data_IF_984931861960
#
_entry.id   IF_984931861960
#
_cell.length_a   1.000
_cell.length_b   1.000
_cell.length_c   1.000
_cell.angle_alpha   90.00
_cell.angle_beta   90.00
_cell.angle_gamma   90.00
#
_symmetry.space_group_name_H-M   'P 1'
#
loop_
_entity.id
_entity.type
_entity.pdbx_description
1 polymer ?
#
# COMPACT_ATOMS: atom_id res chain seq x y z
N UNK A 1 -19.29 -5.80 2.54
CA UNK A 1 -18.86 -5.96 1.26
C UNK A 1 -17.74 -4.52 1.43
N UNK A 2 -16.67 -4.30 0.78
CA UNK A 2 -16.09 -5.59 -0.17
C UNK A 2 -14.41 -5.26 0.24
N UNK A 3 -13.68 -6.00 2.01
CA UNK A 3 -12.29 -5.85 1.41
C UNK A 3 -11.82 -6.78 0.50
N UNK A 4 -12.56 -7.55 -0.06
CA UNK A 4 -12.44 -8.87 -0.49
C UNK A 4 -11.69 -8.59 -2.26
N UNK A 5 -12.87 -7.51 -2.53
CA UNK A 5 -12.58 -6.92 -3.71
C UNK A 5 -11.16 -6.22 -4.19
N UNK A 6 -10.35 -5.84 -2.99
CA UNK A 6 -9.08 -5.12 -3.67
C UNK A 6 -8.34 -5.72 -3.56
N UNK A 7 -8.02 -7.58 -3.31
CA UNK A 7 -6.89 -8.56 -3.67
C UNK A 7 -7.22 -9.07 -4.91
N UNK A 8 -6.74 -8.00 -6.38
CA UNK A 8 -6.35 -8.11 -7.50
C UNK A 8 -5.23 -9.38 -7.90
N UNK A 9 -5.82 -10.08 -7.73
CA UNK A 9 -5.21 -11.39 -8.18
C UNK A 9 -5.96 -11.47 -9.33
N UNK A 10 -4.85 -11.47 -10.01
CA UNK A 10 -5.52 -12.40 -11.81
C UNK A 10 -6.00 -13.38 -12.00
N UNK A 11 -5.76 -14.32 -10.78
CA UNK A 11 -6.06 -15.74 -10.87
C UNK A 11 -7.34 -15.78 -9.63
N UNK A 12 -8.18 -16.38 -9.91
CA UNK A 12 -9.37 -16.12 -9.06
C UNK A 12 -9.50 -17.75 -8.24
N UNK A 13 -8.66 -18.46 -8.95
CA UNK A 13 -8.73 -19.99 -8.06
C UNK A 13 -7.52 -19.66 -6.85
N UNK A 14 -6.55 -18.64 -7.11
CA UNK A 14 -5.10 -18.38 -6.36
C UNK A 14 -6.07 -17.68 -5.33
N UNK A 15 -6.92 -16.67 -5.60
CA UNK A 15 -7.58 -15.94 -4.49
C UNK A 15 -8.58 -16.90 -3.41
N UNK A 16 -9.31 -18.19 -4.38
CA UNK A 16 -9.92 -18.56 -3.61
C UNK A 16 -9.40 -19.71 -2.51
N UNK A 17 -8.28 -20.13 -3.09
CA UNK A 17 -7.82 -21.14 -2.42
C UNK A 17 -7.01 -20.16 -1.47
N UNK A 18 -6.46 -18.64 -1.56
CA UNK A 18 -5.96 -18.11 -0.45
C UNK A 18 -7.16 -17.93 0.68
N UNK A 19 -8.26 -17.32 0.20
CA UNK A 19 -9.27 -17.26 0.97
C UNK A 19 -9.64 -19.05 1.92
N UNK A 20 -9.93 -20.15 1.03
CA UNK A 20 -9.70 -21.35 1.34
C UNK A 20 -8.36 -21.65 2.88
N UNK A 21 -7.46 -20.94 2.27
CA UNK A 21 -6.35 -21.08 3.50
C UNK A 21 -6.51 -20.16 4.71
N UNK A 22 -7.00 -19.36 4.31
CA UNK A 22 -7.19 -18.44 5.66
C UNK A 22 -8.63 -19.24 6.50
N UNK A 23 -9.42 -19.90 6.07
CA UNK A 23 -10.84 -20.62 6.43
C UNK A 23 -10.46 -21.61 6.85
N UNK A 24 -9.34 -22.66 6.35
CA UNK A 24 -8.52 -23.83 7.13
C UNK A 24 -7.53 -23.50 7.37
N UNK A 25 -8.03 -23.86 9.02
CA UNK A 25 -6.64 -23.90 9.64
C UNK A 25 -5.77 -25.39 9.30
N UNK A 26 -4.60 -24.55 8.89
CA UNK A 26 -3.43 -25.68 8.75
C UNK A 26 -2.87 -25.52 7.31
N UNK A 27 -3.49 -25.12 5.94
CA UNK A 27 -2.92 -25.12 4.74
C UNK A 27 -1.19 -24.00 4.50
N UNK A 28 -0.65 -24.21 3.91
CA UNK A 28 0.73 -22.92 3.68
C UNK A 28 0.51 -23.11 2.50
N UNK A 29 0.54 -21.40 2.26
CA UNK A 29 0.14 -21.13 0.36
C UNK A 29 1.34 -21.19 -0.37
N UNK A 30 2.84 -21.72 0.56
CA UNK A 30 4.21 -22.20 -0.43
C UNK A 30 4.46 -23.68 0.38
N UNK A 31 5.32 -24.63 -0.03
CA UNK A 31 5.41 -25.95 0.99
C UNK A 31 7.57 -25.39 0.69
N UNK A 32 7.74 -24.38 0.50
CA UNK A 32 9.23 -24.08 0.39
C UNK A 32 9.56 -22.49 0.26
N UNK A 33 10.77 -22.57 0.63
CA UNK A 33 11.59 -21.26 0.46
C UNK A 33 12.65 -21.32 -0.26
N UNK A 34 13.11 -20.03 -1.39
CA UNK A 34 14.43 -20.59 -1.79
C UNK A 34 14.68 -18.76 -1.17
N UNK A 35 16.23 -19.04 -0.74
CA UNK A 35 17.04 -18.04 0.11
C UNK A 35 18.46 -17.88 -0.30
N UNK A 36 19.32 -17.12 -0.50
CA UNK A 36 20.44 -17.34 -0.93
C UNK A 36 20.72 -18.16 -2.20
N UNK A 37 19.79 -18.32 -2.98
CA UNK A 37 20.24 -19.86 -3.72
C UNK A 37 19.99 -21.12 -3.04
N UNK A 38 19.72 -21.38 -2.11
CA UNK A 38 19.24 -22.49 -0.84
C UNK A 38 18.03 -22.85 -0.78
N UNK A 39 17.60 -23.90 -0.56
CA UNK A 39 15.91 -24.33 -0.98
C UNK A 39 15.35 -25.11 0.16
N UNK A 40 14.95 -24.28 1.21
CA UNK A 40 14.18 -24.51 2.56
C UNK A 40 12.89 -25.32 2.18
N UNK A 41 12.89 -26.88 3.02
CA UNK A 41 11.59 -27.14 3.03
C UNK A 41 10.55 -27.57 4.34
N UNK A 42 11.98 -27.39 5.54
CA UNK A 42 11.50 -27.94 6.62
C UNK A 42 10.70 -26.82 7.29
N UNK A 43 9.67 -26.87 8.25
CA UNK A 43 8.65 -26.51 8.54
C UNK A 43 9.53 -24.95 9.42
N UNK A 44 11.07 -25.69 10.18
CA UNK A 44 11.38 -25.09 11.08
C UNK A 44 12.64 -24.04 10.46
N UNK A 45 13.05 -24.48 9.11
CA UNK A 45 14.21 -23.54 8.61
C UNK A 45 13.11 -22.74 7.74
N UNK A 46 12.63 -22.55 7.39
CA UNK A 46 11.62 -22.05 6.90
C UNK A 46 10.80 -21.01 7.83
N UNK A 47 10.47 -21.07 8.94
CA UNK A 47 10.24 -20.31 9.57
C UNK A 47 11.24 -19.38 10.70
N UNK A 48 12.56 -20.03 10.53
CA UNK A 48 14.01 -19.59 10.51
C UNK A 48 14.21 -18.07 9.50
N UNK A 49 14.07 -18.69 8.14
CA UNK A 49 13.79 -17.56 7.11
C UNK A 49 13.13 -16.42 7.17
N UNK A 50 11.50 -16.67 7.83
CA UNK A 50 10.75 -15.75 8.03
C UNK A 50 11.01 -14.69 8.99
N UNK A 51 11.40 -15.30 10.25
CA UNK A 51 11.76 -14.82 11.11
C UNK A 51 12.81 -13.40 10.90
N UNK A 52 14.46 -14.28 10.13
CA UNK A 52 15.13 -13.29 9.74
C UNK A 52 14.88 -12.58 9.00
N UNK A 53 14.22 -13.04 7.94
CA UNK A 53 13.72 -11.65 6.60
C UNK A 53 13.11 -10.44 7.37
N UNK A 54 11.94 -11.23 8.43
CA UNK A 54 10.47 -9.84 8.70
C UNK A 54 10.90 -9.33 10.18
N UNK A 55 11.71 -9.79 11.20
CA UNK A 55 12.81 -8.69 12.15
C UNK A 55 13.56 -8.02 11.03
N UNK A 56 14.51 -8.08 10.36
CA UNK A 56 15.03 -6.75 9.51
C UNK A 56 14.16 -5.95 8.92
N UNK A 57 12.87 -6.42 8.02
CA UNK A 57 12.33 -5.58 7.73
C UNK A 57 11.42 -4.79 8.70
N UNK A 58 10.54 -5.07 9.89
CA UNK A 58 10.18 -4.07 10.57
C UNK A 58 11.10 -3.40 11.60
N UNK A 59 12.28 -3.64 11.14
CA UNK A 59 13.12 -2.53 12.02
C UNK A 59 13.44 -1.00 11.36
N UNK A 60 13.04 -0.27 12.27
CA UNK A 60 13.20 1.19 12.25
C UNK A 60 14.14 1.68 10.96
N UNK A 61 14.21 2.48 10.34
CA UNK A 61 15.44 3.15 9.59
C UNK A 61 16.60 3.52 10.41
N UNK A 62 17.63 3.36 9.68
CA UNK A 62 18.92 4.23 10.33
C UNK A 62 18.93 5.70 10.39
N UNK A 63 18.79 6.44 11.51
CA UNK A 63 18.14 8.17 11.33
C UNK A 63 19.71 9.02 11.18
N UNK A 64 19.83 9.55 10.23
CA UNK A 64 20.61 10.38 9.72
C UNK A 64 20.78 11.77 10.99
N UNK A 65 21.47 12.27 12.13
CA UNK A 65 21.74 12.80 13.09
C UNK A 65 22.00 14.35 12.31
N UNK A 66 22.52 14.40 11.13
CA UNK A 66 22.51 15.65 10.59
C UNK A 66 21.47 16.14 9.72
N UNK A 67 20.45 15.16 9.52
CA UNK A 67 19.20 15.51 8.95
C UNK A 67 18.52 16.15 9.96
N UNK A 68 17.77 17.37 9.97
CA UNK A 68 17.07 18.01 10.37
C UNK A 68 15.77 17.74 10.82
N UNK A 69 14.78 17.15 9.51
CA UNK A 69 13.78 16.23 9.93
C UNK A 69 13.71 14.79 10.65
N UNK A 70 15.03 14.07 10.63
CA UNK A 70 15.15 13.26 11.29
C UNK A 70 15.12 13.44 12.91
N UNK A 71 15.98 14.43 13.16
CA UNK A 71 15.84 15.12 14.85
C UNK A 71 14.45 15.55 15.21
N UNK A 72 13.73 15.87 14.70
CA UNK A 72 12.50 16.61 14.88
C UNK A 72 11.59 15.42 14.89
N UNK A 73 11.31 14.68 13.50
CA UNK A 73 10.72 13.52 14.01
C UNK A 73 10.94 12.61 14.92
N UNK A 74 11.86 12.27 15.25
CA UNK A 74 12.68 11.43 16.77
C UNK A 74 12.27 11.91 18.00
N UNK A 75 12.48 13.33 18.18
CA UNK A 75 12.13 14.37 19.43
C UNK A 75 10.71 13.99 19.66
N UNK A 76 9.56 14.69 18.31
CA UNK A 76 8.53 14.31 18.93
C UNK A 76 8.05 12.78 18.76
N UNK A 77 8.19 12.27 18.11
CA UNK A 77 8.15 10.36 18.50
C UNK A 77 8.35 10.43 20.23
N UNK A 78 9.39 10.58 20.59
CA UNK A 78 9.57 9.89 22.05
C UNK A 78 8.90 10.91 22.90
N UNK A 79 8.51 12.30 22.67
CA UNK A 79 8.20 13.25 23.45
C UNK A 79 6.31 12.07 23.51
N UNK A 80 5.74 12.16 22.41
CA UNK A 80 4.52 11.72 22.49
C UNK A 80 4.35 9.88 22.95
N UNK A 81 5.49 9.27 22.87
CA UNK A 81 5.62 8.12 23.06
C UNK A 81 6.19 8.28 25.10
N UNK A 82 6.45 9.30 25.24
CA UNK A 82 6.86 9.22 27.10
C UNK A 82 5.47 9.80 27.77
N UNK A 83 4.89 10.17 26.83
CA UNK A 83 3.36 10.99 27.73
C UNK A 83 2.31 9.86 28.35
N UNK A 84 2.46 10.30 29.49
CA UNK A 84 1.57 9.69 30.80
C UNK A 84 0.19 9.34 30.52
N UNK A 85 -0.06 7.67 30.44
CA UNK A 85 -1.72 7.28 30.62
C UNK A 85 -2.93 8.15 30.31
N UNK A 86 -2.18 9.12 31.85
CA UNK A 86 -3.11 9.85 32.37
C UNK A 86 -3.58 11.32 31.31
N UNK A 87 -2.61 11.48 30.49
CA UNK A 87 -2.74 12.60 29.42
C UNK A 87 -3.00 12.31 28.48
N UNK A 88 -2.52 11.52 27.77
CA UNK A 88 -3.63 11.12 26.53
C UNK A 88 -4.70 11.10 27.20
N UNK A 89 -5.50 10.18 28.15
CA UNK A 89 -6.50 10.15 28.77
C UNK A 89 -7.45 11.54 28.46
N UNK A 90 -6.85 12.36 29.26
CA UNK A 90 -7.57 13.64 29.06
C UNK A 90 -7.19 14.64 28.13
N UNK A 91 -6.61 14.31 26.52
CA UNK A 91 -6.53 14.59 25.55
C UNK A 91 -7.67 14.11 24.61
N UNK A 92 -7.94 13.01 24.94
CA UNK A 92 -9.23 11.59 24.37
C UNK A 92 -10.50 12.24 24.90
N UNK A 93 -10.38 12.46 26.25
CA UNK A 93 -11.79 13.20 26.98
C UNK A 93 -12.29 14.38 26.31
N UNK A 94 -11.08 15.52 26.61
CA UNK A 94 -11.42 16.84 25.99
C UNK A 94 -11.20 16.96 24.26
N UNK A 95 -11.32 15.83 23.53
CA UNK A 95 -11.35 16.08 22.08
C UNK A 95 -12.91 15.18 21.73
N UNK A 96 -12.85 15.54 19.93
CA UNK A 96 -13.91 14.93 19.69
C UNK A 96 -14.19 12.96 19.17
N UNK A 97 -12.94 12.68 19.98
CA UNK A 97 -12.74 10.92 20.09
C UNK A 97 -13.67 10.47 20.47
N UNK A 98 -14.51 11.17 21.20
CA UNK A 98 -15.88 10.20 22.10
C UNK A 98 -16.44 9.68 21.13
N UNK A 99 -16.78 8.32 21.67
CA UNK A 99 -17.57 7.23 20.51
C UNK A 99 -19.11 7.20 21.60
N UNK A 100 -20.10 6.82 20.66
CA UNK A 100 -21.74 6.32 21.21
C UNK A 100 -21.40 4.98 21.17
N UNK A 101 -22.42 4.34 21.78
CA UNK A 101 -22.77 2.89 22.13
C UNK A 101 -23.25 2.25 20.53
N UNK A 102 -23.81 3.44 20.04
CA UNK A 102 -24.67 2.97 18.33
C UNK A 102 -23.71 2.90 17.31
N UNK A 103 -22.35 4.11 17.38
CA UNK A 103 -20.94 4.29 16.87
C UNK A 103 -20.07 2.31 17.04
N UNK A 104 -20.23 2.09 18.30
CA UNK A 104 -20.01 0.41 18.46
C UNK A 104 -20.68 -0.32 17.81
N UNK A 105 -21.63 -0.21 18.05
CA UNK A 105 -22.97 -1.55 17.15
C UNK A 105 -22.60 -1.49 16.16
N UNK A 106 -22.55 -0.26 15.16
CA UNK A 106 -22.68 -0.21 14.27
C UNK A 106 -21.21 -0.64 13.38
N UNK A 107 -20.02 -0.76 13.92
CA UNK A 107 -19.02 -1.22 14.14
C UNK A 107 -19.12 -2.64 13.65
N UNK A 108 -19.60 -3.50 15.03
CA UNK A 108 -19.74 -4.27 14.97
C UNK A 108 -21.05 -5.27 13.95
N UNK A 109 -21.55 -4.37 13.59
CA UNK A 109 -22.92 -5.17 12.79
C UNK A 109 -21.86 -5.07 11.44
N UNK A 110 -21.14 -4.30 11.14
CA UNK A 110 -20.07 -4.18 9.61
C UNK A 110 -19.02 -5.32 9.67
N UNK A 111 -18.70 -5.68 11.06
CA UNK A 111 -17.72 -7.11 10.92
C UNK A 111 -18.07 -8.44 10.54
N UNK A 112 -17.55 -9.43 10.02
CA UNK A 112 -17.90 -10.38 9.64
C UNK A 112 -17.80 -11.56 11.02
N UNK A 113 -19.22 -11.46 11.31
CA UNK A 113 -19.19 -12.31 12.30
C UNK A 113 -18.88 -13.65 12.71
N UNK A 114 -18.35 -14.26 11.06
CA UNK A 114 -18.25 -15.43 11.18
C UNK A 114 -16.50 -15.97 11.70
N UNK A 115 -15.61 -14.70 12.05
CA UNK A 115 -14.17 -14.25 11.87
C UNK A 115 -14.49 -13.75 13.32
N UNK A 116 -14.61 -13.25 13.91
CA UNK A 116 -14.55 -12.97 15.08
C UNK A 116 -15.40 -13.60 16.41
N UNK A 117 -14.57 -14.01 17.12
CA UNK A 117 -14.96 -13.85 18.81
C UNK A 117 -15.20 -12.91 19.81
N UNK A 118 -16.78 -13.04 20.03
CA UNK A 118 -17.30 -12.52 21.30
C UNK A 118 -17.96 -10.76 21.18
N UNK A 119 -19.06 -10.87 21.31
CA UNK A 119 -19.46 -9.53 22.22
C UNK A 119 -19.56 -9.39 23.73
N UNK A 120 -19.39 -7.91 24.12
CA UNK A 120 -20.02 -7.60 25.12
C UNK A 120 -19.55 -6.00 25.60
N UNK A 121 -20.64 -5.93 26.55
CA UNK A 121 -20.49 -4.50 26.74
C UNK A 121 -19.45 -3.51 27.20
N UNK A 122 -18.95 -3.18 26.41
CA UNK A 122 -17.91 -1.73 27.17
C UNK A 122 -17.02 -0.84 25.82
N UNK A 123 -18.08 -0.22 26.28
CA UNK A 123 -18.12 1.42 25.24
C UNK A 123 -17.89 2.29 25.65
N UNK A 124 -16.70 3.23 25.71
CA UNK A 124 -16.38 4.38 25.97
C UNK A 124 -15.45 4.18 26.85
N UNK A 125 -14.76 3.84 28.29
CA UNK A 125 -13.92 3.11 28.73
C UNK A 125 -12.49 2.58 28.47
N UNK A 126 -12.75 1.59 27.14
CA UNK A 126 -12.07 0.66 26.46
C UNK A 126 -11.05 1.70 25.51
N UNK A 127 -11.84 2.67 25.18
CA UNK A 127 -10.80 3.28 23.71
C UNK A 127 -9.63 4.20 24.19
N UNK A 128 -9.23 4.18 25.70
CA UNK A 128 -8.41 5.10 26.54
C UNK A 128 -7.43 4.08 27.26
N UNK A 129 -7.72 3.22 26.93
CA UNK A 129 -6.79 1.77 27.49
C UNK A 129 -6.22 0.73 26.12
N UNK A 130 -5.26 0.70 25.69
CA UNK A 130 -4.60 -0.25 24.89
C UNK A 130 -3.79 -1.55 25.36
N UNK A 131 -4.57 -2.08 25.92
CA UNK A 131 -3.77 -3.35 26.36
C UNK A 131 -2.68 -3.85 25.71
N UNK A 132 -1.53 -4.55 26.24
CA UNK A 132 -0.41 -4.65 25.49
C UNK A 132 -1.09 -6.42 24.52
N UNK A 133 -1.78 -7.33 25.21
CA UNK A 133 -2.27 -8.41 24.11
C UNK A 133 -2.87 -7.55 23.48
N UNK A 134 -3.29 -6.58 22.83
CA UNK A 134 -4.43 -6.20 21.82
C UNK A 134 -3.00 -5.42 20.75
N UNK A 135 -1.39 -5.59 21.40
CA UNK A 135 -0.80 -5.36 19.99
C UNK A 135 0.24 -5.96 19.31
N UNK A 136 -0.34 -7.20 19.89
CA UNK A 136 0.65 -8.65 19.59
C UNK A 136 -0.36 -9.35 18.29
N UNK A 137 -0.04 -9.25 17.21
CA UNK A 137 -1.12 -9.89 16.53
C UNK A 137 -0.28 -11.45 15.95
N UNK A 138 -1.13 -12.24 15.05
CA UNK A 138 -0.58 -13.07 14.32
C UNK A 138 -0.11 -12.96 12.63
N UNK A 139 1.38 -13.31 12.18
CA UNK A 139 0.86 -13.22 10.65
C UNK A 139 0.80 -14.47 10.07
N UNK A 140 0.62 -14.47 9.07
CA UNK A 140 0.60 -15.84 8.14
C UNK A 140 1.14 -15.16 6.53
N UNK A 141 2.27 -16.01 5.88
CA UNK A 141 2.57 -15.33 4.68
C UNK A 141 1.99 -16.15 3.73
N UNK A 142 1.64 -15.37 2.49
CA UNK A 142 0.92 -15.42 1.55
C UNK A 142 1.40 -15.48 -0.22
N UNK A 143 1.88 -16.63 -0.70
CA UNK A 143 2.90 -16.34 -1.56
C UNK A 143 1.98 -15.50 -3.10
N UNK A 144 3.00 -14.53 -3.32
CA UNK A 144 2.28 -13.64 -4.25
C UNK A 144 2.65 -14.24 -5.97
N UNK A 145 3.46 -15.33 -6.27
CA UNK A 145 3.90 -15.72 -7.46
C UNK A 145 3.30 -17.11 -7.42
N UNK A 146 3.25 -17.73 -8.72
CA UNK A 146 3.06 -19.25 -8.99
C UNK A 146 3.98 -19.97 -9.16
N UNK A 147 5.01 -19.54 -8.18
CA UNK A 147 6.46 -20.15 -7.75
C UNK A 147 5.98 -21.12 -5.94
N UNK A 148 5.86 -22.56 -6.34
CA UNK A 148 6.29 -23.14 -5.60
C UNK A 148 7.02 -23.04 -4.15
N UNK A 149 8.16 -22.74 -4.57
CA UNK A 149 9.52 -22.37 -3.61
C UNK A 149 9.90 -21.10 -3.63
N UNK A 150 9.05 -19.65 -3.41
CA UNK A 150 9.04 -18.17 -3.43
C UNK A 150 10.45 -17.71 -2.42
N UNK A 151 10.39 -16.65 -3.02
CA UNK A 151 11.53 -15.58 -2.02
C UNK A 151 10.93 -15.11 -0.86
N UNK A 152 11.48 -14.68 0.30
CA UNK A 152 10.94 -14.13 1.01
C UNK A 152 10.28 -12.84 0.63
N UNK A 153 10.74 -11.92 0.24
CA UNK A 153 10.40 -10.72 -0.84
C UNK A 153 9.34 -11.02 -1.45
N UNK A 154 9.00 -12.20 -2.15
CA UNK A 154 7.70 -12.75 -2.96
C UNK A 154 6.64 -13.01 -1.95
N UNK A 155 6.54 -13.27 -0.51
CA UNK A 155 5.61 -13.47 0.38
C UNK A 155 5.00 -12.23 1.16
N UNK A 156 3.61 -11.99 1.02
CA UNK A 156 3.07 -11.01 1.61
C UNK A 156 2.41 -11.19 3.32
N UNK A 157 3.08 -10.53 4.13
CA UNK A 157 2.81 -11.25 5.31
C UNK A 157 1.76 -10.43 6.25
N UNK A 158 0.27 -11.47 5.75
CA UNK A 158 -1.04 -10.83 6.41
C UNK A 158 -1.08 -10.58 8.03
N UNK A 159 -1.16 -9.61 8.17
CA UNK A 159 -1.65 -9.80 10.32
C UNK A 159 -2.74 -9.59 10.58
N UNK A 160 -2.99 -10.86 11.53
CA UNK A 160 -4.04 -11.53 12.48
C UNK A 160 -4.18 -10.61 13.36
N UNK A 161 -5.12 -9.42 13.37
CA UNK A 161 -5.33 -8.74 14.11
C UNK A 161 -6.09 -8.93 15.26
N UNK A 162 -6.21 -8.82 16.74
CA UNK A 162 -7.01 -9.27 17.75
C UNK A 162 -8.38 -8.36 17.81
N UNK A 163 -9.37 -8.86 18.16
CA UNK A 163 -10.56 -8.46 17.88
C UNK A 163 -11.09 -6.89 17.81
N UNK A 164 -11.02 -6.65 19.59
CA UNK A 164 -10.90 -5.54 19.94
C UNK A 164 -9.65 -4.28 19.10
N UNK A 165 -8.83 -5.05 19.04
CA UNK A 165 -7.72 -3.93 17.96
C UNK A 165 -8.47 -3.21 16.76
N UNK A 166 -9.80 -4.45 16.26
CA UNK A 166 -9.62 -4.11 14.80
C UNK A 166 -11.35 -3.09 15.17
N UNK A 167 -11.93 -3.56 16.71
CA UNK A 167 -12.65 -2.55 16.73
C UNK A 167 -12.24 -1.22 17.01
N UNK A 168 -11.04 -0.70 17.84
CA UNK A 168 -10.81 0.40 18.11
C UNK A 168 -10.02 1.30 17.34
N UNK A 169 -9.55 0.45 16.24
CA UNK A 169 -8.89 1.45 14.95
C UNK A 169 -10.14 1.67 13.92
N UNK A 170 -10.96 1.11 13.90
CA UNK A 170 -12.33 1.15 13.09
C UNK A 170 -12.80 2.41 13.70
N UNK A 171 -13.31 2.60 15.46
CA UNK A 171 -13.65 3.72 15.84
C UNK A 171 -12.94 5.24 15.41
N UNK A 172 -11.38 4.87 15.74
CA UNK A 172 -10.62 5.81 15.42
C UNK A 172 -10.68 6.41 13.86
N UNK A 173 -10.42 5.53 12.94
CA UNK A 173 -10.76 5.92 11.56
C UNK A 173 -12.32 6.89 11.38
N UNK A 174 -12.91 6.27 12.10
CA UNK A 174 -14.16 7.33 11.62
C UNK A 174 -14.19 8.81 11.45
N UNK A 175 -13.83 9.13 12.88
CA UNK A 175 -13.65 10.61 13.71
C UNK A 175 -12.03 10.94 12.40
N UNK A 176 -11.02 10.25 12.35
CA UNK A 176 -9.90 10.71 11.72
C UNK A 176 -10.50 11.06 10.10
N UNK A 177 -11.27 10.28 9.64
CA UNK A 177 -11.30 10.84 8.00
C UNK A 177 -12.26 11.84 8.13
N UNK A 178 -12.93 12.05 9.30
CA UNK A 178 -13.94 13.30 9.07
C UNK A 178 -12.82 14.67 9.05
N UNK A 179 -11.93 14.56 10.47
CA UNK A 179 -11.00 15.58 10.64
C UNK A 179 -9.88 15.73 9.27
N UNK A 180 -9.42 14.68 8.36
CA UNK A 180 -9.20 14.72 7.05
C UNK A 180 -9.85 15.40 5.74
N UNK A 181 -11.05 14.79 5.60
CA UNK A 181 -12.26 15.69 5.43
C UNK A 181 -12.58 16.91 5.29
N UNK A 182 -12.14 17.57 6.52
CA UNK A 182 -12.44 18.96 6.62
C UNK A 182 -11.89 20.12 6.61
N UNK A 183 -10.30 19.69 6.81
CA UNK A 183 -9.26 20.11 6.50
C UNK A 183 -8.44 20.06 5.16
N UNK A 184 -9.26 19.52 4.58
CA UNK A 184 -8.48 19.10 3.01
C UNK A 184 -7.08 18.28 2.87
N UNK A 185 -6.90 17.48 4.17
CA UNK A 185 -5.35 16.83 3.69
C UNK A 185 -4.85 16.35 3.45
N UNK A 186 -6.16 15.47 2.47
CA UNK A 186 -5.41 14.79 1.31
C UNK A 186 -5.82 15.51 0.07
N UNK A 187 -4.48 15.21 -1.09
CA UNK A 187 -4.31 15.81 -2.15
C UNK A 187 -6.10 15.30 -3.18
N UNK A 188 -5.79 16.17 -3.90
CA UNK A 188 -6.84 15.36 -5.14
C UNK A 188 -6.33 14.93 -5.89
N UNK A 189 -5.01 14.28 -5.73
CA UNK A 189 -4.01 13.68 -6.76
C UNK A 189 -4.45 12.35 -6.00
N UNK A 190 -4.92 11.86 -4.96
CA UNK A 190 -4.68 10.70 -3.94
C UNK A 190 -6.42 10.19 -4.46
N UNK A 191 -6.73 8.93 -5.04
CA UNK A 191 -7.51 7.94 -5.33
C UNK A 191 -7.85 6.98 -4.48
N UNK A 192 -6.32 6.12 -4.03
CA UNK A 192 -6.43 5.42 -3.61
C UNK A 192 -7.16 5.54 -2.51
N UNK A 193 -7.97 4.44 -1.48
CA UNK A 193 -8.46 4.56 0.19
C UNK A 193 -8.97 5.57 0.43
N UNK A 194 -9.77 6.09 -0.49
CA UNK A 194 -10.49 7.35 -0.27
C UNK A 194 -11.56 6.89 -0.43
N UNK A 195 -12.81 7.39 0.17
CA UNK A 195 -14.57 7.00 0.17
C UNK A 195 -14.86 7.90 -1.19
N UNK A 196 -15.61 7.21 -2.25
CA UNK A 196 -16.10 7.61 -3.37
C UNK A 196 -15.46 7.67 -4.38
N UNK A 197 -14.03 7.21 -4.23
CA UNK A 197 -13.00 7.47 -5.16
C UNK A 197 -12.96 5.91 -5.59
N UNK A 198 -12.56 5.48 -7.19
CA UNK A 198 -12.28 3.75 -7.30
C UNK A 198 -11.04 4.36 -8.30
N UNK A 199 -10.72 2.88 -8.78
CA UNK A 199 -9.65 2.61 -9.70
C UNK A 199 -10.39 3.08 -10.74
N UNK A 200 -10.90 3.16 -11.13
CA UNK A 200 -11.79 3.49 -12.40
C UNK A 200 -11.92 5.59 -12.41
N UNK A 201 -11.80 5.94 -11.59
CA UNK A 201 -11.78 7.18 -11.27
C UNK A 201 -10.42 8.14 -11.70
N UNK A 202 -9.68 6.73 -11.27
CA UNK A 202 -8.39 7.70 -11.79
C UNK A 202 -7.51 7.12 -13.13
N UNK A 203 -7.67 6.04 -13.37
CA UNK A 203 -7.60 5.75 -14.72
C UNK A 203 -8.44 6.85 -15.45
N UNK A 204 -9.81 6.82 -15.49
CA UNK A 204 -10.41 8.05 -16.04
C UNK A 204 -9.77 9.34 -16.13
N UNK A 205 -9.28 10.10 -15.54
CA UNK A 205 -8.71 10.96 -14.75
C UNK A 205 -7.71 11.23 -15.58
N UNK A 206 -6.45 9.92 -15.31
CA UNK A 206 -5.03 10.10 -16.08
C UNK A 206 -5.42 9.94 -17.86
N UNK A 207 -6.71 9.21 -18.39
CA UNK A 207 -6.60 8.95 -19.48
C UNK A 207 -7.56 10.28 -20.12
N UNK A 208 -8.06 11.09 -19.36
CA UNK A 208 -8.46 12.30 -20.02
C UNK A 208 -7.37 13.21 -20.30
N UNK A 209 -6.62 13.35 -19.21
CA UNK A 209 -5.87 14.37 -19.46
C UNK A 209 -4.37 13.82 -20.13
N UNK A 210 -4.33 12.86 -20.79
CA UNK A 210 -3.03 12.27 -21.71
C UNK A 210 -4.07 12.57 -22.92
N UNK A 211 -4.75 12.05 -23.13
CA UNK A 211 -5.92 12.46 -24.45
C UNK A 211 -5.79 14.18 -24.88
N UNK A 212 -6.09 14.55 -23.81
CA UNK A 212 -6.11 16.07 -24.03
C UNK A 212 -4.45 16.52 -24.27
N UNK A 213 -4.00 15.98 -23.58
CA UNK A 213 -2.10 16.62 -24.10
C UNK A 213 -1.85 16.18 -25.38
N UNK A 214 -2.26 14.56 -25.92
CA UNK A 214 -1.81 14.35 -27.31
C UNK A 214 -2.97 15.17 -28.08
N UNK A 215 -3.85 15.84 -27.62
CA UNK A 215 -4.63 16.84 -29.01
C UNK A 215 -3.84 17.98 -28.94
N UNK A 216 -2.88 18.49 -28.37
CA UNK A 216 -1.97 19.93 -28.92
C UNK A 216 -0.75 19.13 -28.78
N UNK A 217 -0.12 18.34 -28.17
CA UNK A 217 1.46 17.81 -28.48
C UNK A 217 2.13 16.74 -29.68
N UNK A 218 2.46 16.74 -29.88
CA UNK A 218 2.85 15.94 -30.85
C UNK A 218 3.32 14.54 -30.29
N UNK A 219 3.63 14.41 -28.70
CA UNK A 219 4.01 13.84 -27.69
C UNK A 219 3.53 13.43 -26.10
N UNK A 220 3.66 12.84 -25.28
CA UNK A 220 3.61 12.95 -23.82
C UNK A 220 4.55 11.93 -23.06
N UNK A 221 4.11 11.67 -22.42
CA UNK A 221 5.66 10.57 -21.47
C UNK A 221 4.61 10.78 -19.93
N UNK A 222 4.80 9.19 -19.90
CA UNK A 222 3.94 8.71 -18.64
C UNK A 222 4.98 8.13 -17.90
N UNK A 223 5.79 8.50 -16.81
CA UNK A 223 6.75 7.75 -15.53
C UNK A 223 5.91 7.43 -14.73
N UNK A 224 6.02 5.78 -14.28
CA UNK A 224 5.44 5.28 -13.34
C UNK A 224 6.41 4.56 -12.44
N UNK A 225 6.00 4.75 -11.05
CA UNK A 225 6.55 4.76 -9.82
C UNK A 225 6.07 3.87 -9.05
N UNK A 226 7.25 3.46 -8.17
CA UNK A 226 6.28 2.05 -7.49
C UNK A 226 7.64 2.29 -6.03
N UNK A 227 6.78 2.42 -5.24
CA UNK A 227 7.79 2.17 -3.76
C UNK A 227 7.74 0.79 -3.63
N UNK A 228 9.39 1.05 -2.96
CA UNK A 228 9.16 -0.17 -2.00
C UNK A 228 8.94 -0.93 -1.01
N UNK A 229 8.12 -1.69 -1.14
CA UNK A 229 7.29 -2.36 -0.13
C UNK A 229 6.52 -1.25 0.88
N UNK A 230 5.67 -0.35 -0.08
CA UNK A 230 4.74 0.75 0.70
C UNK A 230 4.39 0.50 2.54
N UNK A 231 4.20 -0.01 2.36
CA UNK A 231 3.13 0.39 4.01
C UNK A 231 3.97 -0.72 4.78
N UNK A 232 5.29 -1.42 4.88
CA UNK A 232 6.15 -2.42 5.27
C UNK A 232 7.19 -1.34 6.07
N UNK A 233 7.35 0.24 5.15
CA UNK A 233 8.28 1.04 4.90
C UNK A 233 7.85 1.73 5.68
N UNK A 234 6.45 2.12 6.22
CA UNK A 234 6.07 3.33 6.69
C UNK A 234 6.98 3.90 8.13
N UNK A 235 7.43 4.75 8.22
CA UNK A 235 7.78 5.77 8.96
C UNK A 235 7.17 6.21 10.33
N UNK A 236 6.79 5.84 11.17
CA UNK A 236 6.29 6.22 12.00
C UNK A 236 6.78 7.85 12.85
N UNK A 237 7.50 7.71 13.38
CA UNK A 237 7.84 9.03 13.20
C UNK A 237 8.12 9.87 12.14
N UNK A 238 8.14 10.27 11.17
CA UNK A 238 7.82 11.09 9.52
C UNK A 238 6.77 11.54 9.72
N UNK A 239 5.78 10.17 9.69
CA UNK A 239 4.23 10.33 10.09
C UNK A 239 4.03 11.09 11.05
N UNK A 240 3.96 11.37 12.09
CA UNK A 240 3.73 12.05 13.37
C UNK A 240 4.07 13.30 13.17
N UNK A 241 5.10 13.74 12.40
CA UNK A 241 6.08 15.08 12.48
C UNK A 241 4.98 15.92 11.01
N UNK A 242 4.91 15.49 10.44
CA UNK A 242 3.86 15.42 9.09
C UNK A 242 2.30 15.76 9.33
N UNK A 243 1.46 15.36 10.35
CA UNK A 243 0.72 15.49 11.28
C UNK A 243 0.61 16.47 11.99
N UNK A 244 1.76 16.68 12.48
CA UNK A 244 2.13 17.71 13.32
C UNK A 244 1.99 19.14 12.46
N UNK A 245 2.81 19.12 11.28
CA UNK A 245 2.65 20.11 10.54
C UNK A 245 1.15 20.78 9.88
N UNK A 246 0.77 19.57 9.52
CA UNK A 246 -1.14 20.50 9.31
C UNK A 246 -1.93 20.16 10.67
N UNK A 247 -1.54 20.82 11.48
CA UNK A 247 -1.69 21.10 12.76
C UNK A 247 -2.99 19.69 13.65
N UNK A 248 -2.93 18.47 13.10
CA UNK A 248 -3.53 17.86 13.51
C UNK A 248 -3.71 17.71 15.35
N UNK A 249 -4.78 17.33 15.45
CA UNK A 249 -5.01 17.43 17.16
C UNK A 249 -4.34 16.19 17.96
N UNK A 250 -3.73 16.92 18.96
CA UNK A 250 -2.79 16.14 19.57
C UNK A 250 -3.43 14.85 20.43
N UNK A 251 -4.57 15.15 20.54
CA UNK A 251 -5.05 13.33 21.08
C UNK A 251 -5.37 12.60 19.38
N UNK A 252 -5.06 12.66 18.41
CA UNK A 252 -4.78 11.88 17.43
C UNK A 252 -3.80 11.88 16.84
N UNK A 253 -2.88 12.51 17.36
CA UNK A 253 -1.36 12.29 17.62
C UNK A 253 -0.71 11.14 18.56
N UNK A 254 -1.43 11.45 19.94
CA UNK A 254 -1.05 10.25 20.53
C UNK A 254 -1.70 9.02 20.33
N UNK A 255 -3.21 8.82 20.20
CA UNK A 255 -3.86 7.77 19.44
C UNK A 255 -2.61 6.86 18.39
N UNK A 256 -2.04 7.72 17.78
CA UNK A 256 -1.45 7.00 16.43
C UNK A 256 -0.07 6.46 16.75
N UNK A 257 0.45 7.33 17.91
CA UNK A 257 1.79 6.51 18.40
C UNK A 257 1.66 5.84 19.51
N UNK A 258 0.59 5.75 19.86
CA UNK A 258 0.08 4.26 21.24
C UNK A 258 -0.42 3.15 20.02
N UNK A 259 -1.12 3.09 18.95
CA UNK A 259 -1.22 2.50 18.25
C UNK A 259 -0.29 1.61 17.58
N UNK A 260 1.27 2.25 17.19
CA UNK A 260 2.17 1.68 16.53
C UNK A 260 3.31 1.69 17.79
N UNK A 261 3.49 1.92 18.68
CA UNK A 261 4.56 1.65 19.85
C UNK A 261 3.94 0.19 20.43
N UNK A 262 5.02 -0.16 20.87
CA UNK A 262 5.17 -1.60 21.70
C UNK A 262 3.82 -2.81 20.84
N UNK A 263 4.12 -2.60 19.45
CA UNK A 263 3.79 -3.89 18.31
C UNK A 263 4.94 -5.19 18.41
N UNK A 264 4.21 -5.96 18.64
CA UNK A 264 4.76 -7.36 18.02
C UNK A 264 3.79 -7.98 17.56
N UNK A 265 4.70 -8.89 17.08
CA UNK A 265 3.96 -10.36 15.64
C UNK A 265 4.66 -11.22 16.15
N UNK A 266 4.46 -12.83 15.61
CA UNK A 266 4.78 -14.15 15.77
C UNK A 266 4.14 -14.71 14.19
N UNK A 267 5.20 -15.15 13.51
CA UNK A 267 4.69 -15.87 12.06
C UNK A 267 4.41 -17.01 12.43
N UNK A 268 2.99 -17.74 12.00
CA UNK A 268 2.48 -19.19 12.06
C UNK A 268 2.86 -19.49 10.30
N UNK A 269 3.72 -20.76 10.93
CA UNK A 269 3.80 -21.59 9.39
C UNK A 269 3.05 -22.96 9.63
N UNK A 270 1.77 -23.20 9.54
CA UNK A 270 1.58 -24.56 9.47
C UNK A 270 1.27 -24.68 10.93
N UNK A 271 1.12 -24.02 11.45
CA UNK A 271 0.60 -24.26 13.50
C UNK A 271 2.32 -23.95 14.34
N UNK A 272 3.41 -23.86 13.41
CA UNK A 272 4.47 -23.98 14.02
C UNK A 272 4.78 -21.99 14.22
N UNK A 273 4.78 -21.94 15.23
CA UNK A 273 5.05 -20.12 15.56
C UNK A 273 6.84 -20.08 15.70
N UNK A 274 6.70 -18.88 15.14
CA UNK A 274 8.46 -18.26 15.09
C UNK A 274 8.34 -17.39 17.13
N UNK A 275 9.69 -16.80 16.88
CA UNK A 275 9.69 -15.69 17.86
C UNK A 275 9.32 -14.91 18.03
N UNK A 276 9.17 -14.01 19.11
CA UNK A 276 8.47 -12.54 18.90
C UNK A 276 8.99 -11.68 17.88
N UNK A 277 8.50 -11.17 17.35
CA UNK A 277 9.09 -10.19 16.42
C UNK A 277 8.62 -8.66 17.36
N UNK A 278 9.51 -7.90 17.15
CA UNK A 278 9.10 -6.35 17.50
C UNK A 278 8.68 -5.54 16.47
N UNK A 279 7.79 -4.79 16.19
CA UNK A 279 7.61 -4.31 15.19
C UNK A 279 7.52 -2.70 15.53
N UNK A 280 9.02 -1.68 15.01
CA UNK A 280 9.34 -0.72 14.81
C UNK A 280 8.97 0.01 13.49
N UNK A 281 8.41 -0.13 12.46
CA UNK A 281 8.59 0.20 11.20
C UNK A 281 7.23 -0.61 10.25
N UNK A 282 6.48 0.40 9.87
CA UNK A 282 5.17 -0.02 8.72
C UNK A 282 4.28 -0.11 9.66
N UNK A 283 3.03 -0.95 8.94
CA UNK A 283 1.72 -1.16 9.44
C UNK A 283 1.22 -2.35 8.88
N UNK A 284 0.43 -2.80 10.43
CA UNK A 284 0.17 -4.32 10.04
C UNK A 284 -0.44 -4.05 8.72
N UNK A 285 0.08 -5.38 7.98
CA UNK A 285 -0.77 -5.83 6.54
C UNK A 285 -2.16 -6.75 6.93
N UNK A 286 -3.32 -5.94 6.46
CA UNK A 286 -4.33 -6.33 6.74
C UNK A 286 -5.30 -5.70 7.50
N UNK A 287 -4.66 -4.81 8.42
CA UNK A 287 -5.21 -3.40 9.04
C UNK A 287 -5.97 -2.02 7.65
N UNK A 288 -7.12 -2.53 8.46
CA UNK A 288 -7.60 -0.57 7.45
C UNK A 288 -7.22 0.82 8.01
N UNK A 289 -6.69 0.50 9.03
CA UNK A 289 -5.94 1.95 9.36
C UNK A 289 -4.79 1.60 8.70
N UNK A 290 -3.76 0.68 7.84
CA UNK A 290 -2.44 0.79 7.44
C UNK A 290 -1.96 1.79 6.26
N UNK A 291 -3.47 1.11 5.12
CA UNK A 291 -3.28 2.32 4.17
C UNK A 291 -3.63 3.47 4.05
N UNK A 292 -4.44 3.96 5.32
CA UNK A 292 -4.85 4.88 5.61
C UNK A 292 -3.61 5.85 5.79
N UNK A 293 -2.58 5.46 6.92
CA UNK A 293 -1.95 5.54 7.56
C UNK A 293 -0.88 6.29 6.15
N UNK A 294 -0.82 5.29 5.58
CA UNK A 294 0.28 5.26 4.21
C UNK A 294 -0.44 6.75 3.16
N UNK A 295 -1.13 6.66 2.82
CA UNK A 295 -1.80 7.77 1.81
C UNK A 295 -1.70 9.43 2.96
N UNK A 296 -1.92 9.21 4.29
CA UNK A 296 -1.77 10.06 5.14
C UNK A 296 -0.20 10.65 4.98
N UNK A 297 0.68 9.68 5.30
CA UNK A 297 2.15 10.01 4.96
C UNK A 297 2.89 10.40 3.92
N UNK A 298 2.10 10.37 2.49
CA UNK A 298 2.28 10.75 0.89
C UNK A 298 1.48 11.97 0.77
N UNK A 299 0.48 12.42 1.69
CA UNK A 299 -0.11 13.69 1.25
C UNK A 299 0.73 14.99 0.70
N UNK A 300 1.62 14.78 0.96
CA UNK A 300 2.61 16.48 0.50
C UNK A 300 3.28 15.60 -0.38
N UNK A 301 3.72 14.25 -1.17
CA UNK A 301 4.16 14.21 -2.46
C UNK A 301 3.76 14.90 -3.55
N UNK A 302 2.77 14.93 -3.80
CA UNK A 302 2.04 15.96 -5.43
C UNK A 302 3.03 17.13 -5.12
N UNK A 303 3.54 17.98 -4.02
CA UNK A 303 3.34 19.10 -4.40
C UNK A 303 5.24 18.93 -4.44
N UNK A 304 6.21 18.54 -4.19
CA UNK A 304 7.70 18.45 -4.86
C UNK A 304 7.79 18.68 -6.56
N UNK A 305 6.89 18.06 -7.18
CA UNK A 305 6.74 17.92 -8.48
C UNK A 305 6.26 19.23 -9.06
N UNK A 306 6.95 19.48 -10.08
CA UNK A 306 6.71 21.17 -10.26
C UNK A 306 5.28 21.03 -11.22
N UNK A 307 4.31 19.73 -11.63
CA UNK A 307 3.15 19.63 -12.04
C UNK A 307 1.98 19.16 -11.43
N UNK A 308 1.73 19.49 -10.07
CA UNK A 308 1.28 18.76 -9.32
C UNK A 308 -0.25 18.26 -9.94
N UNK A 309 -1.08 19.29 -11.05
CA UNK A 309 -2.06 18.76 -11.50
C UNK A 309 -1.73 17.25 -12.18
N UNK A 310 -0.98 16.92 -12.67
CA UNK A 310 -0.49 15.83 -13.17
C UNK A 310 -0.07 14.56 -12.50
N UNK A 311 0.24 14.88 -11.14
CA UNK A 311 0.49 13.35 -10.54
C UNK A 311 -0.85 12.68 -10.04
N UNK A 312 -0.46 11.17 -10.39
CA UNK A 312 -1.58 10.40 -10.00
C UNK A 312 -1.47 9.18 -9.21
N UNK A 313 -2.03 9.47 -8.26
CA UNK A 313 -1.61 8.57 -6.97
C UNK A 313 -2.76 7.93 -6.75
N UNK A 314 -2.78 6.24 -6.69
CA UNK A 314 -3.62 5.13 -6.12
C UNK A 314 -3.12 4.27 -5.01
N UNK A 315 -3.27 4.87 -3.76
CA UNK A 315 -2.49 4.31 -2.18
C UNK A 315 -0.57 4.40 -2.96
N UNK A 316 0.10 3.15 -3.18
CA UNK A 316 1.35 3.32 -3.21
C UNK A 316 1.56 3.06 -4.95
N UNK A 317 0.66 3.34 -5.89
CA UNK A 317 0.94 3.48 -7.39
C UNK A 317 1.33 5.07 -7.36
N UNK A 318 2.45 5.45 -7.90
CA UNK A 318 2.61 7.28 -8.49
C UNK A 318 2.75 6.98 -10.03
N UNK A 319 1.57 7.50 -10.89
CA UNK A 319 2.34 7.91 -12.15
C UNK A 319 2.62 9.36 -12.12
N UNK A 320 3.58 9.70 -13.31
CA UNK A 320 3.43 11.29 -13.21
C UNK A 320 3.25 11.43 -15.07
N UNK A 321 2.46 12.27 -15.80
CA UNK A 321 2.40 12.56 -16.56
C UNK A 321 2.87 14.09 -17.01
N UNK A 322 3.81 14.01 -18.14
CA UNK A 322 4.44 14.84 -18.54
C UNK A 322 3.87 15.42 -20.33
N UNK A 323 4.14 16.87 -20.72
CA UNK A 323 3.59 17.34 -21.89
C UNK A 323 4.78 19.05 -22.11
N UNK A 324 4.91 17.79 -23.34
CA UNK A 324 6.18 19.73 -23.84
C UNK A 324 5.40 20.68 -23.83
N UNK A 325 6.24 21.81 -23.75
CA UNK A 325 5.75 22.94 -24.06
C UNK A 325 5.38 23.48 -25.50
N UNK A 326 4.26 23.85 -25.41
CA UNK A 326 3.54 24.30 -26.74
C UNK A 326 3.96 24.95 -27.70
N UNK A 327 5.13 26.07 -27.01
CA UNK A 327 5.40 27.07 -27.97
C UNK A 327 6.93 27.32 -27.85
N UNK A 328 7.42 25.78 -27.80
CA UNK A 328 8.81 25.39 -28.76
C UNK A 328 9.01 24.67 -29.56
N UNK A 329 9.99 24.84 -30.65
CA UNK A 329 10.24 24.01 -31.62
C UNK A 329 10.47 22.38 -31.16
N UNK A 330 10.05 21.58 -32.46
CA UNK A 330 9.89 20.51 -31.71
C UNK A 330 11.34 19.40 -31.11
N UNK A 331 12.58 19.99 -31.97
CA UNK A 331 13.58 19.98 -31.88
C UNK A 331 13.78 20.46 -30.10
N UNK A 332 13.29 21.16 -29.46
CA UNK A 332 13.88 21.46 -28.03
C UNK A 332 12.53 21.02 -27.30
N UNK A 333 11.54 20.07 -27.53
CA UNK A 333 10.63 19.87 -27.17
C UNK A 333 11.29 18.75 -25.75
N UNK A 334 12.16 17.81 -26.66
CA UNK A 334 12.68 16.72 -26.38
C UNK A 334 13.29 16.85 -25.09
N UNK A 335 14.13 18.10 -25.43
CA UNK A 335 15.42 18.49 -24.39
C UNK A 335 14.67 19.09 -23.22
N UNK A 336 13.81 19.98 -23.40
CA UNK A 336 12.61 20.56 -22.39
C UNK A 336 11.94 19.57 -21.37
N UNK A 337 11.32 18.30 -21.52
CA UNK A 337 10.83 17.42 -21.04
C UNK A 337 11.36 16.91 -20.39
N UNK A 338 12.61 16.13 -21.41
CA UNK A 338 13.67 15.05 -20.58
C UNK A 338 14.59 16.13 -19.19
N UNK A 339 14.45 17.31 -19.14
CA UNK A 339 15.40 17.92 -18.39
C UNK A 339 14.03 18.02 -16.79
N UNK A 340 13.04 18.48 -17.34
CA UNK A 340 11.86 18.43 -16.07
C UNK A 340 11.97 17.33 -15.44
N UNK A 341 11.76 16.06 -16.34
CA UNK A 341 11.60 14.88 -15.55
C UNK A 341 12.82 14.61 -15.17
N UNK A 342 13.92 14.45 -15.40
CA UNK A 342 15.43 14.29 -14.45
C UNK A 342 15.40 15.26 -13.06
N UNK A 343 15.00 16.68 -13.45
CA UNK A 343 14.93 17.59 -12.25
C UNK A 343 13.77 17.06 -11.07
N UNK A 344 12.18 16.43 -11.52
CA UNK A 344 11.97 15.97 -10.94
C UNK A 344 11.81 14.76 -9.94
N UNK A 345 13.02 14.34 -10.88
CA UNK A 345 13.38 12.86 -9.95
C UNK A 345 14.36 12.93 -9.12
N UNK A 346 15.23 13.93 -9.12
CA UNK A 346 15.95 14.47 -8.25
C UNK A 346 15.18 15.05 -7.00
N UNK A 347 14.16 15.57 -6.95
CA UNK A 347 13.53 15.51 -5.39
C UNK A 347 12.83 14.52 -5.29
N UNK A 348 11.86 13.72 -6.13
CA UNK A 348 11.30 12.17 -5.68
C UNK A 348 12.82 11.68 -4.74
N UNK A 349 13.92 11.47 -5.30
CA UNK A 349 15.12 11.04 -4.59
C UNK A 349 15.47 11.63 -3.01
N UNK A 350 15.26 12.65 -3.02
CA UNK A 350 15.37 13.85 -1.62
C UNK A 350 14.57 13.53 -1.36
N UNK A 351 12.92 13.39 -1.75
CA UNK A 351 11.88 12.86 -0.94
C UNK A 351 12.00 11.82 -0.12
N UNK A 352 12.32 10.77 -0.90
CA UNK A 352 12.28 9.01 -0.43
C UNK A 352 13.16 9.26 0.68
N UNK A 353 14.40 9.54 0.31
CA UNK A 353 15.43 9.41 1.74
C UNK A 353 14.66 10.52 2.54
N UNK A 354 14.45 11.52 2.55
CA UNK A 354 13.91 12.13 3.99
C UNK A 354 12.91 11.92 4.67
N UNK A 355 11.90 10.70 4.00
CA UNK A 355 10.70 10.36 4.37
C UNK A 355 10.75 8.79 4.64
N UNK A 356 12.41 8.42 4.40
CA UNK A 356 12.63 6.63 4.30
C UNK A 356 11.64 6.07 3.60
N UNK A 357 11.46 6.57 2.38
CA UNK A 357 10.28 5.53 1.94
C UNK A 357 11.35 5.48 -0.13
N UNK A 358 11.69 4.53 0.27
CA UNK A 358 12.59 4.09 -1.03
C UNK A 358 11.71 3.86 -2.53
N UNK A 359 12.35 4.42 -3.65
CA UNK A 359 11.83 3.66 -4.68
C UNK A 359 12.35 2.74 -5.41
N UNK A 360 11.67 1.53 -6.03
CA UNK A 360 11.17 0.33 -6.65
C UNK A 360 12.42 0.62 -8.10
N UNK A 361 13.52 1.12 -8.63
CA UNK A 361 14.26 1.31 -9.15
C UNK A 361 14.09 0.15 -10.66
N UNK A 362 13.53 -0.94 -10.42
CA UNK A 362 13.83 -2.24 -11.09
C UNK A 362 12.00 -2.24 -11.93
N UNK A 363 11.03 -1.85 -11.07
CA UNK A 363 9.63 -1.50 -11.57
C UNK A 363 9.62 0.01 -12.26
N UNK A 364 10.39 0.83 -11.94
CA UNK A 364 10.52 2.30 -12.20
C UNK A 364 10.48 2.10 -13.75
N UNK A 365 9.38 3.02 -15.13
CA UNK A 365 9.41 2.44 -16.08
C UNK A 365 8.69 3.75 -16.75
N UNK A 366 8.82 4.07 -18.01
CA UNK A 366 8.29 4.94 -18.93
C UNK A 366 7.27 4.91 -20.24
N UNK A 367 6.57 5.28 -20.10
CA UNK A 367 5.70 5.11 -21.93
C UNK A 367 5.58 6.35 -22.53
N UNK A 368 6.08 6.52 -23.30
CA UNK A 368 5.99 7.65 -24.71
C UNK A 368 4.78 7.71 -25.45
N UNK A 369 3.68 8.55 -25.43
CA UNK A 369 2.70 8.38 -26.47
C UNK A 369 2.56 9.48 -27.07
N UNK A 370 2.94 9.30 -28.49
CA UNK A 370 3.34 9.89 -29.45
C UNK A 370 2.35 9.77 -31.13
N UNK A 371 1.77 10.83 -31.71
CA UNK A 371 1.69 10.83 -32.71
C UNK A 371 2.58 10.99 -34.08
N UNK A 372 3.83 11.66 -33.78
CA UNK A 372 4.93 11.66 -34.90
C UNK A 372 5.60 10.38 -35.25
N UNK A 373 5.59 10.32 -36.47
CA UNK A 373 6.53 9.78 -37.67
C UNK A 373 7.37 8.74 -36.55
N UNK A 374 8.22 9.45 -36.00
CA UNK A 374 9.52 8.70 -35.29
C UNK A 374 8.93 9.09 -33.78
N UNK A 375 9.51 8.11 -32.97
CA UNK A 375 9.19 8.16 -31.63
C UNK A 375 10.26 8.82 -30.95
N UNK A 376 9.87 10.43 -29.88
CA UNK A 376 10.90 11.17 -29.27
C UNK A 376 12.16 10.35 -28.61
N UNK A 377 13.63 10.44 -28.42
CA UNK A 377 14.14 9.78 -28.11
C UNK A 377 14.73 10.52 -26.20
N UNK A 378 14.42 9.37 -25.58
CA UNK A 378 13.91 10.62 -24.36
C UNK A 378 14.73 9.59 -23.12
N UNK A 379 15.71 10.30 -22.54
CA UNK A 379 16.35 9.74 -21.49
C UNK A 379 16.15 10.28 -19.78
N UNK A 380 15.60 9.39 -19.53
CA UNK A 380 15.39 9.40 -17.93
C UNK A 380 16.32 8.79 -16.86
N UNK A 381 16.69 9.28 -15.96
CA UNK A 381 17.76 9.31 -14.90
C UNK A 381 17.31 8.87 -13.95
N UNK A 382 17.43 7.85 -13.10
CA UNK A 382 17.14 8.20 -11.72
C UNK A 382 18.35 7.20 -10.30
N UNK A 383 18.98 7.71 -9.59
CA UNK A 383 20.13 7.27 -8.50
C UNK A 383 21.18 6.42 -9.69
N UNK A 384 21.59 7.56 -10.58
CA UNK A 384 22.41 7.00 -11.87
C UNK A 384 21.62 5.73 -12.69
N UNK A 385 21.01 5.35 -12.36
CA UNK A 385 20.11 4.30 -13.71
C UNK A 385 19.18 4.62 -14.58
N UNK A 386 19.61 4.53 -16.14
CA UNK A 386 18.63 4.82 -16.85
C UNK A 386 17.11 3.97 -16.70
N UNK A 387 16.11 4.91 -16.38
CA UNK A 387 14.89 4.40 -16.57
C UNK A 387 14.57 3.44 -18.09
N UNK A 388 13.85 2.47 -17.80
CA UNK A 388 13.88 1.40 -19.31
C UNK A 388 12.02 1.84 -19.92
N UNK A 389 12.31 2.24 -21.12
CA UNK A 389 11.44 3.19 -21.96
C UNK A 389 10.54 1.39 -22.25
N UNK A 390 9.72 1.64 -21.71
CA UNK A 390 7.91 0.39 -22.56
C UNK A 390 7.33 0.52 -23.48
N UNK A 391 6.34 -0.02 -24.03
CA UNK A 391 5.90 0.53 -25.27
C UNK A 391 3.96 0.14 -24.88
N UNK A 392 4.11 -0.62 -23.46
CA UNK A 392 2.78 -0.82 -23.31
C UNK A 392 3.13 -0.88 -21.53
N UNK A 393 2.35 -0.26 -21.26
CA UNK A 393 2.16 -0.09 -19.61
C UNK A 393 1.05 -1.21 -18.72
N UNK A 394 0.96 -1.53 -17.39
CA UNK A 394 -0.30 -1.83 -16.68
C UNK A 394 -0.32 -0.76 -15.50
N UNK A 395 -1.29 -0.46 -15.62
CA UNK A 395 -1.73 0.99 -14.59
C UNK A 395 -3.00 0.51 -14.19
N UNK A 396 -2.96 0.09 -12.91
CA UNK A 396 -3.98 0.02 -11.94
C UNK A 396 -4.92 -1.48 -12.82
N UNK A 397 -4.07 -2.47 -13.07
CA UNK A 397 -4.96 -3.66 -14.26
C UNK A 397 -5.66 -3.06 -15.67
N UNK A 398 -5.16 -1.81 -16.34
CA UNK A 398 -5.40 -1.75 -17.31
C UNK A 398 -4.08 -1.85 -18.27
N UNK A 399 -4.44 -1.98 -18.92
CA UNK A 399 -3.32 -2.00 -20.15
C UNK A 399 -3.46 -0.91 -21.03
N UNK A 400 -2.10 -0.06 -20.95
CA UNK A 400 -2.45 1.47 -21.76
C UNK A 400 -1.39 1.24 -22.99
N UNK A 401 -1.26 0.63 -23.75
CA UNK A 401 -0.62 1.13 -25.18
C UNK A 401 -0.18 2.29 -25.82
N UNK A 402 0.84 2.57 -26.37
CA UNK A 402 1.56 3.40 -26.69
C UNK A 402 0.59 4.36 -27.81
N UNK A 403 -0.28 3.86 -28.77
CA UNK A 403 -1.67 4.07 -29.39
C UNK A 403 -2.92 4.25 -29.03
N UNK A 404 -2.78 4.18 -27.33
CA UNK A 404 -4.28 3.83 -26.30
C UNK A 404 -5.64 3.15 -27.50
N UNK A 405 -4.73 2.10 -28.22
CA UNK A 405 -6.00 1.68 -28.76
C UNK A 405 -6.18 0.37 -27.81
N UNK A 406 -6.13 0.10 -26.60
CA UNK A 406 -6.92 -1.29 -25.62
C UNK A 406 -6.92 -2.19 -26.03
N UNK A 407 -5.74 -2.73 -27.01
CA UNK A 407 -6.37 -3.98 -27.52
C UNK A 407 -5.72 -5.06 -26.80
N UNK A 408 -4.68 -4.72 -25.95
CA UNK A 408 -4.08 -5.60 -24.85
C UNK A 408 -4.73 -5.68 -24.05
N UNK A 409 -5.27 -5.11 -23.83
CA UNK A 409 -6.46 -4.77 -22.63
C UNK A 409 -7.56 -6.06 -22.84
N UNK A 410 -8.04 -5.79 -24.03
CA UNK A 410 -9.42 -6.49 -24.45
C UNK A 410 -9.32 -7.98 -24.88
N UNK A 411 -7.58 -8.06 -25.48
CA UNK A 411 -7.49 -9.75 -25.68
C UNK A 411 -7.52 -10.33 -24.27
N UNK A 412 -6.45 -9.47 -23.20
CA UNK A 412 -6.48 -9.94 -22.03
C UNK A 412 -7.55 -10.69 -21.45
N UNK A 413 -8.58 -9.57 -21.17
CA UNK A 413 -10.23 -9.59 -20.61
C UNK A 413 -10.81 -11.06 -21.42
N UNK A 414 -10.09 -11.22 -22.95
CA UNK A 414 -11.31 -12.12 -23.49
C UNK A 414 -10.31 -13.17 -23.19
N UNK A 415 -8.99 -13.06 -23.30
CA UNK A 415 -8.33 -14.69 -22.82
C UNK A 415 -8.33 -14.98 -21.46
N UNK A 416 -8.73 -14.11 -20.26
CA UNK A 416 -8.96 -14.31 -18.93
C UNK A 416 -10.14 -15.17 -18.76
N UNK A 417 -11.52 -14.42 -19.54
CA UNK A 417 -12.71 -15.34 -19.31
C UNK A 417 -12.51 -16.51 -20.13
N UNK A 418 -12.35 -16.45 -21.31
CA UNK A 418 -12.11 -17.76 -21.77
C UNK A 418 -11.44 -18.83 -20.89
N UNK A 419 -10.42 -18.55 -20.04
CA UNK A 419 -9.86 -19.41 -19.67
C UNK A 419 -10.68 -19.57 -17.86
N UNK A 420 -11.51 -18.59 -17.61
CA UNK A 420 -12.38 -18.94 -16.88
C UNK A 420 -13.13 -20.13 -16.99
N UNK A 421 -14.06 -19.93 -18.22
CA UNK A 421 -15.27 -20.80 -18.96
C UNK A 421 -14.74 -21.89 -19.19
N UNK A 422 -13.02 -22.59 -20.02
CA UNK A 422 -12.89 -23.35 -19.59
C UNK A 422 -12.19 -24.19 -18.94
N UNK A 423 -12.09 -23.52 -17.59
CA UNK A 423 -11.67 -24.35 -16.14
C UNK A 423 -13.39 -24.86 -15.55
N UNK A 424 -13.97 -23.84 -15.56
CA UNK A 424 -15.34 -23.68 -15.38
C UNK A 424 -16.12 -25.22 -15.49
N UNK A 425 -15.73 -25.47 -17.38
CA UNK A 425 -16.33 -26.81 -18.31
C UNK A 425 -14.97 -27.72 -17.93
N UNK A 426 -13.71 -27.85 -17.07
CA UNK A 426 -13.40 -28.65 -16.28
C UNK A 426 -14.23 -29.03 -15.12
N UNK A 427 -13.98 -28.07 -14.58
CA UNK A 427 -14.55 -28.84 -13.19
C UNK A 427 -16.21 -29.29 -12.81
N UNK A 428 -16.49 -28.94 -13.94
CA UNK A 428 -18.31 -29.60 -14.13
C UNK A 428 -17.52 -31.15 -14.97
N UNK A 429 -16.86 -31.38 -15.60
CA UNK A 429 -16.23 -32.86 -15.56
C UNK A 429 -15.86 -33.32 -15.04
N UNK A 430 -15.02 -32.90 -14.19
CA UNK A 430 -14.33 -33.57 -13.06
C UNK A 430 -15.98 -34.16 -11.51
N UNK A 431 -16.60 -33.64 -11.76
CA UNK A 431 -18.12 -33.93 -10.79
C UNK A 431 -18.91 -35.06 -11.39
N UNK A 432 -18.28 -35.76 -12.90
CA UNK A 432 -18.77 -36.47 -13.24
C UNK A 432 -18.66 -38.13 -13.64
N UNK A 433 -17.28 -38.02 -13.29
CA UNK A 433 -16.72 -39.27 -13.10
C UNK A 433 -16.46 -39.40 -11.49
N UNK A 434 -17.14 -40.02 -10.53
CA UNK A 434 -17.38 -41.04 -9.55
C UNK A 434 -19.07 -41.96 -9.45
N UNK A 435 -19.79 -41.80 -10.57
CA UNK A 435 -20.64 -42.83 -10.01
C UNK A 435 -20.57 -43.93 -11.32
N UNK A 436 -20.69 -45.23 -10.62
CA UNK A 436 -20.86 -46.46 -11.46
C UNK A 436 -18.77 -46.91 -11.37
N UNK A 437 -18.77 -47.88 -10.27
CA UNK A 437 -18.93 -49.16 -10.06
C UNK A 437 -18.84 -49.19 -8.31
#
# INVERSE_FOLDING_TARGET
MNFISEVACPNPIHFWKTVKCLNKKRTASFSAITENGNIHTTPEEILNCLQDHFSSRFTAPILNMNNSTDVLASKLWNELSSSSHKDIKLACENSDLKFTAQDVKLIIRKMNTKNSSGFDKVSNKMCTHWNKKWKQAGTICLNKVENPAPTTNQLRPISLLPVFSKICKNLFLLRFNKWLELNNVLPTQQSGSRPHLSTLTRVNHLMEQLTQSLRHNSFSVLVYIDFLQAFDMLWHPGLILKLQHVHCPYAYLCWIVNYFQDRTTTIDYQGHLSDQIVITRGAPQGSCFGPKAYIVNLFDLPQIFECTRKVHLYVDDLALLYSPSIYLEYIKQTDEIQTRINNDMVKLEQYADNNHQPVNKNKMEFVVYHKSVQVPKIRIVYQGQCIQQQKTFKYLDFHLDSKLSFRDHDDQIHYDVRNHDDRLFQSSNDDNFTSKA
#
